data_IF_248898632388
#
_entry.id   IF_248898632388
#
_cell.length_a   1.000
_cell.length_b   1.000
_cell.length_c   1.000
_cell.angle_alpha   90.00
_cell.angle_beta   90.00
_cell.angle_gamma   90.00
#
_symmetry.space_group_name_H-M   'P 1'
#
loop_
_entity.id
_entity.type
_entity.pdbx_description
1 polymer ?
#
# COMPACT_ATOMS: atom_id res chain seq x y z
N UNK A 1 7.86 -2.15 -28.68
CA UNK A 1 8.80 -0.91 -28.52
C UNK A 1 8.56 -1.22 -27.28
N UNK A 2 9.86 -1.35 -26.12
CA UNK A 2 9.66 -1.60 -24.38
C UNK A 2 9.30 0.06 -24.22
N UNK A 3 8.33 0.37 -23.53
CA UNK A 3 8.51 1.92 -22.80
C UNK A 3 8.90 1.49 -21.01
N UNK A 4 10.28 1.32 -20.95
CA UNK A 4 10.70 1.35 -19.46
C UNK A 4 10.19 2.42 -19.09
N UNK A 5 8.97 2.38 -17.72
CA UNK A 5 9.06 3.47 -17.01
C UNK A 5 10.05 4.38 -16.57
N UNK A 6 10.15 5.48 -16.72
CA UNK A 6 11.35 6.56 -16.32
C UNK A 6 10.88 6.70 -15.08
N UNK A 7 11.23 6.06 -13.92
CA UNK A 7 10.66 5.99 -12.27
C UNK A 7 11.97 7.24 -12.06
N UNK A 8 12.61 8.23 -12.29
CA UNK A 8 13.72 9.10 -12.28
C UNK A 8 13.67 10.12 -12.78
N UNK A 9 12.83 10.86 -13.39
CA UNK A 9 13.23 12.49 -13.83
C UNK A 9 11.53 13.48 -13.18
N UNK A 10 12.28 13.75 -12.12
CA UNK A 10 11.55 15.21 -11.48
C UNK A 10 11.30 15.12 -9.95
N UNK A 11 11.76 16.25 -9.28
CA UNK A 11 11.81 16.40 -8.10
C UNK A 11 10.26 16.34 -7.20
N UNK A 12 9.07 15.26 -8.21
CA UNK A 12 7.94 15.29 -7.81
C UNK A 12 7.49 13.90 -7.40
N UNK A 13 6.80 14.04 -5.97
CA UNK A 13 6.28 12.86 -5.49
C UNK A 13 4.93 12.13 -6.14
N UNK A 14 5.65 10.78 -6.58
CA UNK A 14 4.21 10.29 -7.32
C UNK A 14 3.49 9.12 -6.50
N UNK A 15 2.24 9.61 -5.87
CA UNK A 15 1.43 8.63 -5.57
C UNK A 15 1.54 6.90 -5.17
N UNK A 16 1.67 6.44 -6.49
CA UNK A 16 1.76 5.36 -6.72
C UNK A 16 3.40 4.72 -6.34
N UNK A 17 4.26 5.50 -6.65
CA UNK A 17 5.71 5.35 -6.00
C UNK A 17 5.64 5.44 -4.67
N UNK A 18 5.21 6.53 -4.02
CA UNK A 18 4.97 6.46 -2.49
C UNK A 18 4.38 5.33 -2.06
N UNK A 19 2.93 4.49 -2.15
CA UNK A 19 2.16 3.76 -2.40
C UNK A 19 2.76 1.95 -2.09
N UNK A 20 2.99 2.10 -3.27
CA UNK A 20 4.26 0.69 -3.45
C UNK A 20 5.57 0.31 -2.98
N UNK A 21 6.39 1.22 -3.13
CA UNK A 21 7.63 1.30 -2.10
C UNK A 21 7.21 1.00 -0.63
N UNK A 22 5.95 1.91 -0.18
CA UNK A 22 5.61 1.65 1.47
C UNK A 22 5.27 0.38 1.94
N UNK A 23 4.47 -0.43 0.90
CA UNK A 23 3.74 -1.57 1.02
C UNK A 23 4.79 -2.61 1.25
N UNK A 24 5.84 -2.45 0.12
CA UNK A 24 6.37 -3.23 -0.48
C UNK A 24 7.74 -3.17 0.45
N UNK A 25 7.55 -2.40 1.29
CA UNK A 25 8.88 -2.78 2.80
C UNK A 25 8.91 -3.97 3.84
N UNK A 26 7.35 -4.82 3.77
CA UNK A 26 6.82 -5.50 4.66
C UNK A 26 6.34 -7.52 3.51
N UNK A 27 7.35 -7.93 4.04
CA UNK A 27 7.27 -9.27 3.45
C UNK A 27 6.23 -9.73 3.36
N UNK A 28 4.66 -9.57 3.35
CA UNK A 28 3.42 -9.76 3.68
C UNK A 28 3.15 -11.43 3.27
N UNK A 29 3.70 -12.01 2.38
CA UNK A 29 4.04 -13.74 1.83
C UNK A 29 4.47 -14.56 2.78
N UNK A 30 5.26 -14.18 3.58
CA UNK A 30 6.43 -14.90 4.45
C UNK A 30 4.96 -14.83 5.51
N UNK A 31 5.32 -13.43 6.09
CA UNK A 31 4.20 -13.22 7.41
C UNK A 31 2.61 -13.89 7.23
N UNK A 32 1.76 -14.16 6.10
CA UNK A 32 0.70 -15.02 5.86
C UNK A 32 1.03 -16.25 6.06
N UNK A 33 2.01 -16.49 5.04
CA UNK A 33 2.87 -18.28 5.38
C UNK A 33 2.51 -18.46 6.81
N UNK A 34 3.74 -18.23 7.48
CA UNK A 34 3.74 -18.23 8.83
C UNK A 34 2.58 -18.07 9.67
N UNK A 35 1.85 -17.67 9.77
CA UNK A 35 0.73 -16.87 10.62
C UNK A 35 -0.38 -17.59 9.98
N UNK A 36 -0.61 -18.60 8.82
CA UNK A 36 -2.09 -18.62 8.48
C UNK A 36 -3.13 -17.95 8.12
N UNK A 37 -2.49 -16.55 8.27
CA UNK A 37 -2.92 -15.25 7.61
C UNK A 37 -3.50 -14.99 6.67
N UNK A 38 -4.77 -14.78 6.14
CA UNK A 38 -5.45 -14.63 4.81
C UNK A 38 -5.86 -12.85 4.86
N UNK A 39 -5.13 -12.29 3.92
CA UNK A 39 -4.90 -11.04 3.82
C UNK A 39 -5.82 -10.73 3.44
N UNK A 40 -6.60 -11.11 1.63
CA UNK A 40 -7.70 -11.09 1.03
C UNK A 40 -9.25 -11.20 2.16
N UNK A 41 -9.24 -12.51 3.08
CA UNK A 41 -10.44 -12.03 3.90
C UNK A 41 -10.52 -10.86 4.69
N UNK A 42 -9.41 -10.11 5.30
CA UNK A 42 -9.35 -9.15 5.90
C UNK A 42 -9.58 -7.87 5.14
N UNK A 43 -8.96 -7.44 3.60
CA UNK A 43 -9.76 -7.10 2.70
C UNK A 43 -11.46 -6.99 2.30
N UNK A 44 -11.60 -8.08 2.47
CA UNK A 44 -13.14 -8.35 2.04
C UNK A 44 -14.11 -7.74 3.22
N UNK A 45 -13.91 -8.18 4.57
CA UNK A 45 -14.24 -7.48 5.44
C UNK A 45 -14.39 -5.66 5.71
N UNK A 46 -13.32 -5.27 5.48
CA UNK A 46 -12.97 -4.12 5.44
C UNK A 46 -14.11 -3.60 4.55
N UNK A 47 -14.29 -4.01 2.64
CA UNK A 47 -14.99 -3.41 1.90
C UNK A 47 -16.37 -3.68 2.38
N UNK A 48 -16.77 -4.36 3.38
CA UNK A 48 -18.14 -4.92 3.68
C UNK A 48 -18.76 -3.86 5.03
N UNK A 49 -17.78 -3.94 5.53
CA UNK A 49 -17.65 -2.96 7.31
C UNK A 49 -17.51 -0.86 7.33
N UNK A 50 -16.50 -1.06 6.15
CA UNK A 50 -15.76 0.49 6.14
C UNK A 50 -14.59 0.43 7.07
N UNK A 51 -14.15 -0.75 7.48
CA UNK A 51 -13.71 -0.53 9.25
C UNK A 51 -12.30 -1.76 8.96
N UNK A 52 -11.14 -1.78 9.09
CA UNK A 52 -9.54 -2.29 9.25
C UNK A 52 -9.94 -2.97 11.32
N UNK A 53 -9.71 -3.93 10.71
CA UNK A 53 -9.67 -5.14 12.26
C UNK A 53 -8.57 -6.22 12.39
N UNK A 54 -7.61 -5.20 12.25
CA UNK A 54 -6.49 -6.33 12.66
C UNK A 54 -5.41 -5.49 13.59
N UNK A 55 -4.12 -6.41 14.24
CA UNK A 55 -3.40 -6.27 14.50
C UNK A 55 -2.42 -5.18 13.17
N UNK A 56 -1.27 -4.62 13.82
CA UNK A 56 -0.58 -3.57 12.84
C UNK A 56 0.27 -4.60 11.95
N UNK A 57 0.27 -5.57 11.99
CA UNK A 57 0.94 -6.72 10.86
C UNK A 57 0.48 -7.35 9.95
N UNK A 58 -0.75 -7.40 10.63
CA UNK A 58 -2.48 -8.09 9.50
C UNK A 58 -2.37 -7.02 8.85
N UNK A 59 -2.52 -5.65 9.07
CA UNK A 59 -2.78 -4.59 8.18
C UNK A 59 -1.68 -4.45 7.34
N UNK A 60 -0.30 -4.23 7.64
CA UNK A 60 1.02 -4.66 6.71
C UNK A 60 0.82 -5.33 6.04
N UNK A 61 0.06 -7.25 6.11
CA UNK A 61 -0.05 -8.13 5.33
C UNK A 61 -1.18 -7.54 4.39
N UNK A 62 -2.06 -6.94 4.59
CA UNK A 62 -3.27 -6.45 4.09
C UNK A 62 -2.83 -5.22 2.70
N UNK A 63 -1.83 -4.67 3.35
CA UNK A 63 -1.29 -3.47 2.73
C UNK A 63 -0.67 -3.72 1.47
N UNK A 64 0.29 -4.72 1.76
CA UNK A 64 1.03 -5.71 0.85
C UNK A 64 0.58 -6.72 -0.38
N UNK A 65 -0.21 -7.03 0.40
CA UNK A 65 -2.06 -7.59 -0.67
C UNK A 65 -2.28 -7.22 -1.41
N UNK A 66 -2.78 -6.06 -1.37
CA UNK A 66 -3.32 -4.90 -1.92
C UNK A 66 -2.08 -4.36 -3.27
N UNK A 67 -1.31 -3.93 -3.33
CA UNK A 67 -0.27 -3.24 -3.29
C UNK A 67 -0.22 -4.70 -4.52
N UNK A 68 -0.10 -5.75 -4.26
CA UNK A 68 0.02 -7.13 -5.09
C UNK A 68 -0.95 -6.94 -6.48
N UNK A 69 -2.21 -6.78 -5.68
CA UNK A 69 -3.35 -7.42 -6.14
C UNK A 69 -3.72 -6.05 -7.39
N UNK A 70 -3.35 -4.87 -7.49
CA UNK A 70 -3.68 -3.76 -8.08
C UNK A 70 -2.68 -3.45 -8.99
N UNK A 71 -1.22 -3.61 -8.72
CA UNK A 71 -0.07 -3.53 -9.60
C UNK A 71 0.07 -4.82 -10.17
N UNK A 72 0.17 -5.94 -10.01
CA UNK A 72 0.75 -7.00 -10.38
C UNK A 72 -0.90 -8.05 -11.20
N UNK A 73 -1.73 -8.15 -10.31
CA UNK A 73 -2.49 -9.51 -10.37
C UNK A 73 -4.11 -9.07 -10.68
N UNK A 74 -4.79 -9.54 -10.21
CA UNK A 74 -6.44 -9.54 -10.02
C UNK A 74 -7.07 -8.03 -10.19
N UNK A 75 -7.01 -7.25 -9.62
CA UNK A 75 -7.25 -5.75 -9.65
C UNK A 75 -6.80 -4.45 -10.63
N UNK A 76 -5.33 -5.26 -11.75
CA UNK A 76 -4.50 -4.33 -12.50
C UNK A 76 -5.71 -2.85 -13.31
N UNK A 77 -6.67 -3.89 -13.37
CA UNK A 77 -7.42 -2.65 -14.40
C UNK A 77 -9.18 -1.88 -13.49
N UNK A 78 -8.65 -1.78 -12.35
CA UNK A 78 -9.50 -0.64 -10.88
C UNK A 78 -9.36 0.26 -11.32
N UNK A 79 -10.28 0.61 -11.29
CA UNK A 79 -10.15 2.78 -11.59
C UNK A 79 -9.89 3.43 -9.99
N UNK A 80 -9.23 4.69 -9.89
CA UNK A 80 -8.85 5.15 -8.97
C UNK A 80 -9.84 5.70 -7.84
N UNK A 81 -11.12 5.05 -8.55
CA UNK A 81 -12.21 5.41 -7.48
C UNK A 81 -13.13 3.98 -6.91
N UNK A 82 -11.89 3.49 -7.26
CA UNK A 82 -12.38 1.76 -6.34
C UNK A 82 -12.24 1.62 -5.36
N UNK A 83 -13.37 1.28 -4.34
CA UNK A 83 -13.12 0.88 -2.86
C UNK A 83 -12.03 0.49 -2.49
N UNK A 84 -11.08 -0.59 -3.61
CA UNK A 84 -9.74 -0.85 -3.25
C UNK A 84 -8.58 -0.12 -3.37
N UNK A 85 -8.64 0.81 -4.24
CA UNK A 85 -7.83 2.57 -3.80
C UNK A 85 -8.29 3.01 -2.87
N UNK A 86 -9.24 3.05 -2.21
CA UNK A 86 -9.43 3.77 -0.90
C UNK A 86 -8.95 2.99 0.24
N UNK A 87 -9.40 1.50 0.45
CA UNK A 87 -8.87 0.52 1.09
C UNK A 87 -7.23 0.86 0.96
N UNK A 88 -6.57 0.89 -0.10
CA UNK A 88 -4.60 0.75 -0.08
C UNK A 88 -4.67 2.42 0.38
N UNK A 89 -4.96 3.51 0.52
CA UNK A 89 -4.86 4.68 0.96
C UNK A 89 -5.23 4.82 2.29
N UNK A 90 -6.09 4.07 2.75
CA UNK A 90 -6.16 4.82 4.07
C UNK A 90 -5.25 3.98 4.97
N UNK A 91 -4.90 1.93 4.23
CA UNK A 91 -3.71 1.03 5.28
C UNK A 91 -2.80 2.27 4.86
N UNK A 92 -2.15 3.16 4.13
CA UNK A 92 -0.67 3.56 4.13
C UNK A 92 -0.83 4.91 5.20
N UNK A 93 -2.27 5.31 5.00
CA UNK A 93 -2.16 6.83 6.08
C UNK A 93 -2.44 6.23 7.45
N UNK A 94 -2.34 5.02 7.88
CA UNK A 94 -2.42 4.33 9.33
C UNK A 94 -1.12 3.98 9.16
N UNK A 95 -0.13 3.73 8.52
CA UNK A 95 1.08 2.54 8.25
C UNK A 95 2.24 3.02 8.39
N UNK A 96 2.44 4.05 7.33
CA UNK A 96 3.37 4.56 6.63
C UNK A 96 4.49 5.13 7.43
N UNK A 97 4.36 4.97 9.20
CA UNK A 97 5.31 4.89 10.03
C UNK A 97 5.30 3.92 10.92
N UNK A 98 4.99 2.72 10.70
CA UNK A 98 4.91 1.30 11.33
C UNK A 98 6.33 0.70 11.39
N UNK A 99 6.61 0.60 12.32
CA UNK A 99 7.52 -0.61 12.51
C UNK A 99 7.74 -2.19 12.31
N UNK A 100 8.80 -1.97 11.22
CA UNK A 100 8.41 -3.71 10.24
C UNK A 100 9.69 -4.53 11.30
N UNK A 101 9.24 -5.71 11.84
CA UNK A 101 9.91 -6.62 12.31
C UNK A 101 11.11 -7.56 11.22
N UNK A 102 12.55 -7.21 11.72
CA UNK A 102 13.70 -7.36 10.69
C UNK A 102 13.43 -8.59 9.73
N UNK A 103 13.02 -9.54 10.71
CA UNK A 103 12.44 -10.95 9.76
C UNK A 103 11.33 -10.44 8.55
N UNK A 104 10.66 -9.53 9.14
CA UNK A 104 9.53 -9.32 7.64
C UNK A 104 9.96 -7.88 6.93
N UNK A 105 11.39 -7.70 7.09
CA UNK A 105 11.70 -6.38 5.99
C UNK A 105 12.23 -7.02 4.62
N UNK A 106 11.29 -6.27 3.62
CA UNK A 106 11.91 -6.76 2.38
C UNK A 106 12.87 -5.77 1.90
N UNK A 107 14.28 -6.39 2.25
CA UNK A 107 15.59 -5.27 1.80
C UNK A 107 15.59 -4.75 1.15
N UNK A 108 15.56 -4.83 0.46
CA UNK A 108 15.50 -3.52 -1.16
C UNK A 108 14.75 -2.57 -1.27
N UNK A 109 13.35 -2.62 -0.65
CA UNK A 109 12.26 -1.85 -0.48
C UNK A 109 12.12 -1.07 0.46
N UNK A 110 12.46 -1.71 1.95
CA UNK A 110 12.86 -1.43 3.08
C UNK A 110 14.21 0.03 2.88
N UNK A 111 14.90 -0.36 2.22
CA UNK A 111 16.29 0.58 2.07
C UNK A 111 16.07 1.58 0.96
N UNK A 112 15.38 1.45 0.04
CA UNK A 112 14.78 2.39 -0.54
C UNK A 112 13.73 3.10 0.14
N UNK A 113 12.91 2.41 0.66
CA UNK A 113 11.67 3.73 1.55
C UNK A 113 12.15 4.57 2.63
N UNK A 114 13.75 3.87 3.03
CA UNK A 114 14.46 4.87 4.08
C UNK A 114 15.40 6.11 3.40
N UNK A 115 15.84 5.37 2.25
CA UNK A 115 16.87 6.75 1.22
C UNK A 115 16.03 7.92 0.47
N UNK A 116 15.03 7.23 0.13
CA UNK A 116 14.04 8.38 -0.68
C UNK A 116 12.97 8.78 -0.56
N UNK A 117 12.43 8.03 0.61
CA UNK A 117 10.62 8.79 1.29
C UNK A 117 11.02 9.19 2.34
N UNK A 118 11.06 8.32 3.21
CA UNK A 118 10.64 8.34 4.69
C UNK A 118 11.90 10.02 4.76
N UNK A 119 13.06 10.51 4.05
CA UNK A 119 13.45 12.03 4.81
C UNK A 119 12.09 13.07 3.83
N UNK A 120 11.30 12.57 3.38
CA UNK A 120 10.29 13.68 2.78
C UNK A 120 9.23 12.67 3.18
N UNK A 121 8.77 12.62 4.40
CA UNK A 121 7.56 11.95 5.41
C UNK A 121 5.93 12.59 4.99
N UNK A 122 6.48 13.65 5.86
CA UNK A 122 5.18 14.16 5.81
C UNK A 122 4.81 14.83 4.32
N UNK A 123 5.69 15.33 3.27
CA UNK A 123 5.13 15.43 2.18
C UNK A 123 4.56 14.51 1.17
N UNK A 124 5.07 13.02 1.61
CA UNK A 124 4.43 11.68 1.38
C UNK A 124 3.04 11.59 1.93
N UNK A 125 2.41 12.02 3.11
CA UNK A 125 1.52 11.57 3.67
C UNK A 125 0.65 12.67 2.93
N UNK A 126 1.06 13.96 2.80
CA UNK A 126 0.35 15.39 1.84
C UNK A 126 -0.41 14.95 0.52
N UNK A 127 0.48 14.45 -0.09
CA UNK A 127 0.27 13.68 -1.39
C UNK A 127 -0.67 12.91 -1.53
N UNK A 128 -0.65 11.85 -0.94
CA UNK A 128 -1.69 10.32 -0.28
C UNK A 128 -3.04 10.89 0.28
N UNK A 129 -3.25 12.03 1.32
CA UNK A 129 -3.93 12.72 1.91
C UNK A 129 -5.42 13.58 0.97
N UNK A 130 -4.26 14.85 0.52
CA UNK A 130 -4.81 15.16 -0.83
C UNK A 130 -5.65 14.62 -1.66
N UNK A 131 -4.67 13.08 -2.11
CA UNK A 131 -5.52 12.64 -3.63
C UNK A 131 -6.94 11.53 -2.84
N UNK A 132 -6.62 11.05 -1.57
CA UNK A 132 -7.68 10.42 -1.01
C UNK A 132 -8.86 10.95 -0.30
N UNK A 133 -8.50 12.37 0.08
CA UNK A 133 -9.62 13.57 0.20
C UNK A 133 -10.72 14.03 -0.91
N UNK A 134 -9.93 14.20 -2.01
CA UNK A 134 -10.24 14.87 -3.49
C UNK A 134 -10.92 13.32 -4.22
N UNK A 135 -10.98 12.19 -3.91
CA UNK A 135 -11.21 11.10 -4.71
C UNK A 135 -13.13 10.79 -4.44
N UNK A 136 -14.12 10.75 -5.08
CA UNK A 136 -14.99 10.40 -4.39
C UNK A 136 -14.75 8.98 -5.35
N UNK A 137 -15.12 7.98 -4.42
CA UNK A 137 -14.90 6.57 -4.21
C UNK A 137 -16.13 6.00 -4.67
N UNK A 138 -16.08 5.06 -5.11
CA UNK A 138 -17.35 4.28 -5.79
C UNK A 138 -17.99 3.58 -4.46
N UNK A 139 -19.22 2.76 -4.38
CA UNK A 139 -20.17 2.41 -3.36
C UNK A 139 -19.73 1.27 -3.51
N UNK A 140 -19.53 0.28 -2.34
CA UNK A 140 -19.18 -1.48 -2.12
C UNK A 140 -20.56 -1.49 -2.68
N UNK A 141 -20.76 -1.97 -4.17
CA UNK A 141 -22.05 -3.42 -4.23
C UNK A 141 -22.64 -4.16 -3.60
#
# INVERSE_FOLDING_TARGET
MNQSPDFLEGNHLNEEAILTCCALRFDGFKYAEEHGFKPDELVQQYLQTGQWHGTELELLAAFFHLQRALFKWSLVYETWESPYWRAFRELFLQLYAAEIPAQYQMTEYFDEWIRDFQPRLDQCVAVVREKHETTTYADVV
#
